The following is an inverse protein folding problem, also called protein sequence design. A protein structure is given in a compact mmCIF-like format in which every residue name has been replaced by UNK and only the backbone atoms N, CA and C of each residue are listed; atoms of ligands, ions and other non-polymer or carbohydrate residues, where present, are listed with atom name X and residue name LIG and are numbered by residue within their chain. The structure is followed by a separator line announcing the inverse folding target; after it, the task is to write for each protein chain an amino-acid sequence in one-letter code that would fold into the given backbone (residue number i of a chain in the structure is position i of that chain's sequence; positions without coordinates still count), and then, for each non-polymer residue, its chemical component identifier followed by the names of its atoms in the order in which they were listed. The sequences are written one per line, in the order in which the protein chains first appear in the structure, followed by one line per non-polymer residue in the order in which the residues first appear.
data_IF_104201035702
#
_entry.id   IF_104201035702
#
_cell.length_a   1.000
_cell.length_b   1.000
_cell.length_c   1.000
_cell.angle_alpha   90.00
_cell.angle_beta   90.00
_cell.angle_gamma   90.00
#
_symmetry.space_group_name_H-M   'P 1'
#
loop_
_entity.id
_entity.type
_entity.pdbx_description
1 polymer ?
#
# COMPACT_ATOMS: atom_id res chain seq x y z
N UNK A 1 7.76 22.94 9.24
CA UNK A 1 6.90 21.96 9.49
C UNK A 1 7.47 20.32 9.25
N UNK A 2 8.03 20.01 10.41
CA UNK A 2 8.66 18.84 10.68
C UNK A 2 10.05 18.96 11.73
N UNK A 3 9.49 19.06 13.14
CA UNK A 3 10.68 18.74 14.12
C UNK A 3 11.39 17.70 13.88
N UNK A 4 12.78 17.55 14.05
CA UNK A 4 12.89 16.10 14.32
C UNK A 4 14.00 16.29 15.64
N UNK A 5 13.26 15.55 17.10
CA UNK A 5 13.74 15.19 18.06
C UNK A 5 14.48 14.41 18.08
N UNK A 6 15.70 14.31 19.30
CA UNK A 6 16.60 13.56 19.64
C UNK A 6 16.11 12.71 20.63
N UNK A 7 16.39 11.38 20.20
CA UNK A 7 15.85 10.29 21.12
C UNK A 7 16.70 10.50 23.07
N UNK A 8 17.76 10.46 22.59
CA UNK A 8 18.35 10.86 23.87
C UNK A 8 18.10 10.82 25.41
N UNK A 9 16.81 11.48 25.35
CA UNK A 9 16.73 12.23 26.41
C UNK A 9 14.84 11.52 27.03
N UNK A 10 14.28 11.16 26.93
CA UNK A 10 13.03 10.99 26.93
C UNK A 10 13.22 9.71 27.91
N UNK A 11 12.41 9.48 29.10
CA UNK A 11 12.19 8.34 29.57
C UNK A 11 10.89 8.08 30.60
N UNK A 12 9.46 8.82 30.32
CA UNK A 12 8.42 8.71 30.45
C UNK A 12 7.44 7.66 30.01
N UNK A 13 6.72 6.73 30.37
CA UNK A 13 5.78 5.92 29.65
C UNK A 13 4.63 6.55 29.10
N UNK A 14 3.72 8.11 29.85
CA UNK A 14 3.09 8.29 29.19
C UNK A 14 3.27 9.81 27.75
N UNK A 15 4.59 9.59 27.30
CA UNK A 15 4.68 9.65 25.64
C UNK A 15 3.77 8.97 24.81
N UNK A 16 4.15 7.70 24.96
CA UNK A 16 3.55 6.83 23.99
C UNK A 16 2.67 6.65 23.43
N UNK A 17 1.74 7.85 23.27
CA UNK A 17 0.12 8.28 22.63
C UNK A 17 0.02 9.63 21.84
N UNK A 18 1.31 10.25 21.94
CA UNK A 18 1.43 11.74 21.15
C UNK A 18 2.38 11.79 20.02
N UNK A 19 3.57 10.62 19.77
CA UNK A 19 4.44 9.94 18.41
C UNK A 19 3.68 8.96 17.56
N UNK A 20 3.09 9.60 16.81
CA UNK A 20 2.98 8.81 15.54
C UNK A 20 4.37 8.16 14.80
N UNK A 21 5.05 7.11 15.63
CA UNK A 21 5.62 6.01 14.89
C UNK A 21 6.25 6.37 13.55
N UNK A 22 7.46 6.88 13.97
CA UNK A 22 8.66 6.59 13.03
C UNK A 22 8.95 4.71 13.06
N UNK A 23 8.45 4.19 12.34
CA UNK A 23 8.48 2.30 12.76
C UNK A 23 9.86 2.54 11.96
N UNK A 24 11.11 2.31 12.64
CA UNK A 24 11.95 2.06 11.95
C UNK A 24 12.68 0.54 12.57
N UNK A 25 12.44 -0.49 11.86
CA UNK A 25 12.98 -1.69 12.48
C UNK A 25 12.98 -2.82 12.94
N UNK A 26 12.32 -4.25 13.09
CA UNK A 26 12.96 -5.57 13.22
C UNK A 26 14.23 -5.55 12.83
N UNK A 27 15.34 -5.57 13.07
CA UNK A 27 16.49 -5.95 12.86
C UNK A 27 16.66 -7.50 12.21
N UNK A 28 16.42 -8.21 11.62
CA UNK A 28 16.19 -9.98 10.85
C UNK A 28 16.20 -9.70 9.58
N UNK A 29 15.93 -8.51 8.69
CA UNK A 29 16.38 -8.50 7.53
C UNK A 29 17.57 -7.43 6.33
N UNK A 30 18.51 -7.96 6.55
CA UNK A 30 19.28 -7.24 5.45
C UNK A 30 18.66 -7.51 4.01
N UNK A 31 18.69 -6.32 3.43
CA UNK A 31 18.04 -6.62 2.14
C UNK A 31 18.82 -5.31 0.96
N UNK A 32 19.14 -5.41 -0.16
CA UNK A 32 19.48 -4.88 -0.89
C UNK A 32 18.05 -3.82 -1.41
N UNK A 33 16.99 -4.03 -1.46
CA UNK A 33 15.60 -3.55 -2.00
C UNK A 33 15.51 -2.18 -0.86
N UNK A 34 15.17 -1.51 -1.33
CA UNK A 34 14.32 -0.34 -0.51
C UNK A 34 12.60 -0.65 0.48
N UNK A 35 12.94 -0.57 1.21
CA UNK A 35 11.20 -0.58 1.85
C UNK A 35 11.17 0.35 2.97
N UNK A 36 10.42 1.30 2.30
CA UNK A 36 9.54 2.57 3.01
C UNK A 36 8.00 2.24 3.38
N UNK A 37 8.21 2.73 5.00
CA UNK A 37 6.41 2.68 4.78
C UNK A 37 6.53 3.20 5.69
N UNK A 38 5.29 4.68 5.83
CA UNK A 38 4.91 5.85 7.21
C UNK A 38 3.70 5.70 7.54
N UNK A 39 3.45 5.55 8.52
CA UNK A 39 1.88 6.03 8.71
C UNK A 39 1.65 7.52 9.03
N UNK A 40 0.55 8.05 7.85
CA UNK A 40 0.42 9.56 7.61
C UNK A 40 -1.15 9.37 8.87
N UNK A 41 -1.95 9.02 8.60
CA UNK A 41 -3.66 8.59 9.41
C UNK A 41 -4.17 7.24 9.34
N UNK A 42 -4.14 7.15 10.83
CA UNK A 42 -4.36 5.61 10.64
C UNK A 42 -5.71 5.20 10.43
N UNK A 43 -6.96 6.23 10.39
CA UNK A 43 -8.23 6.36 10.26
C UNK A 43 -8.34 6.53 8.96
N UNK A 44 -7.11 6.77 8.09
CA UNK A 44 -7.25 7.47 6.71
C UNK A 44 -8.06 6.08 5.75
N UNK A 45 -8.89 6.41 4.59
CA UNK A 45 -9.45 4.91 3.83
C UNK A 45 -8.94 4.58 2.59
N UNK A 46 -7.83 5.60 2.46
CA UNK A 46 -6.85 5.31 1.26
C UNK A 46 -5.61 4.79 1.37
N UNK A 47 -5.30 3.59 1.05
CA UNK A 47 -4.33 2.96 1.29
C UNK A 47 -2.89 2.37 0.43
N UNK A 48 -2.27 3.01 0.36
CA UNK A 48 -0.99 2.53 -1.00
C UNK A 48 0.23 1.92 -0.52
N UNK A 49 0.31 0.91 -1.64
CA UNK A 49 1.75 -0.26 -1.74
C UNK A 49 2.19 0.05 -3.16
N UNK A 50 3.05 1.50 -3.26
CA UNK A 50 3.33 2.07 -4.55
C UNK A 50 4.71 1.32 -4.95
N UNK A 51 5.08 0.46 -5.95
CA UNK A 51 6.74 0.62 -6.47
C UNK A 51 7.38 1.84 -6.84
N UNK A 52 8.47 2.00 -6.33
CA UNK A 52 9.18 3.22 -6.71
C UNK A 52 9.06 4.33 -6.02
N UNK A 53 10.10 5.10 -5.66
CA UNK A 53 9.98 6.16 -4.68
C UNK A 53 9.09 7.16 -5.11
N UNK A 54 9.85 7.10 -6.65
CA UNK A 54 9.01 8.49 -7.63
C UNK A 54 7.44 8.16 -7.88
N UNK A 55 6.66 7.08 -8.29
CA UNK A 55 5.75 6.57 -8.08
C UNK A 55 4.87 7.46 -6.65
N UNK A 56 5.51 6.62 -5.74
CA UNK A 56 4.87 6.88 -4.38
C UNK A 56 4.37 8.37 -4.01
N UNK A 57 5.56 9.35 -4.30
CA UNK A 57 5.17 10.64 -4.45
C UNK A 57 4.28 11.09 -4.92
N UNK A 58 3.97 11.28 -6.75
CA UNK A 58 3.26 11.21 -7.47
C UNK A 58 1.88 10.90 -7.29
N UNK A 59 1.29 9.10 -6.44
CA UNK A 59 0.34 8.58 -5.93
C UNK A 59 0.17 9.43 -4.83
N UNK A 60 0.36 9.99 -4.25
CA UNK A 60 0.37 10.77 -2.72
C UNK A 60 -0.03 12.09 -3.24
N UNK A 61 0.58 12.90 -3.93
CA UNK A 61 0.18 14.00 -4.35
C UNK A 61 -1.01 14.28 -5.65
N UNK A 62 -1.31 13.05 -6.32
CA UNK A 62 -2.71 13.20 -6.87
C UNK A 62 -3.60 12.91 -6.06
N UNK A 63 -3.63 11.93 -5.52
CA UNK A 63 -4.79 11.90 -4.02
C UNK A 63 -5.15 13.32 -3.11
N UNK A 64 -3.69 14.17 -2.83
CA UNK A 64 -3.84 15.12 -2.23
C UNK A 64 -4.56 16.46 -3.45
N UNK A 65 -3.91 16.35 -4.44
CA UNK A 65 -4.37 17.55 -5.71
C UNK A 65 -6.07 16.86 -6.11
N UNK A 66 -6.78 15.55 -5.56
CA UNK A 66 -7.93 15.57 -5.65
C UNK A 66 -8.77 15.86 -4.57
N UNK A 67 -8.04 16.57 -3.48
CA UNK A 67 -8.93 16.86 -2.36
C UNK A 67 -8.95 15.72 -0.99
N UNK A 68 -7.69 14.58 -1.21
CA UNK A 68 -8.08 13.87 -0.05
C UNK A 68 -7.14 13.00 0.76
N UNK A 69 -5.91 14.53 0.42
CA UNK A 69 -5.15 14.16 1.53
C UNK A 69 -5.47 13.56 2.77
N UNK A 70 -6.42 14.00 3.71
CA UNK A 70 -7.08 13.66 5.13
C UNK A 70 -7.23 12.28 5.19
N UNK A 71 -7.86 11.60 3.66
CA UNK A 71 -8.06 10.22 3.92
C UNK A 71 -6.86 9.08 3.29
N UNK A 72 -5.49 9.66 3.48
CA UNK A 72 -4.46 9.19 2.95
C UNK A 72 -3.88 8.42 4.56
N UNK A 73 -4.06 6.75 4.24
CA UNK A 73 -3.61 6.09 5.75
C UNK A 73 -2.12 6.48 5.64
N UNK A 74 -1.17 6.38 4.80
CA UNK A 74 0.22 5.56 4.37
C UNK A 74 0.70 6.24 3.47
N UNK A 75 2.23 6.87 3.54
CA UNK A 75 3.33 6.95 2.39
C UNK A 75 4.15 5.95 2.58
N UNK A 76 3.88 5.13 1.26
CA UNK A 76 4.98 3.62 1.61
C UNK A 76 5.74 3.40 -0.27
N UNK A 77 6.75 3.14 -0.10
CA UNK A 77 7.23 2.65 -1.59
C UNK A 77 8.12 1.17 -1.24
N UNK A 78 8.29 0.77 -1.83
CA UNK A 78 9.16 -0.47 -2.49
C UNK A 78 9.73 -0.74 -3.76
N UNK A 79 11.06 -0.43 -3.82
CA UNK A 79 11.49 -0.40 -4.79
C UNK A 79 13.18 -1.53 -5.33
N UNK A 80 14.28 -1.32 -5.83
CA UNK A 80 15.28 -2.03 -6.05
C UNK A 80 15.39 -3.55 -6.19
N UNK A 81 13.99 -3.95 -6.89
CA UNK A 81 13.72 -5.28 -6.85
C UNK A 81 13.91 -6.26 -5.82
N UNK A 82 12.90 -6.17 -5.15
CA UNK A 82 12.86 -6.88 -4.14
C UNK A 82 12.09 -8.13 -3.87
N UNK A 83 12.94 -9.72 -3.36
CA UNK A 83 12.27 -11.17 -3.75
C UNK A 83 10.86 -11.16 -3.03
N UNK A 84 10.47 -12.17 -3.61
CA UNK A 84 8.85 -12.29 -2.69
C UNK A 84 8.82 -12.52 -1.55
N UNK A 85 9.67 -12.71 -0.38
CA UNK A 85 9.77 -13.08 0.86
C UNK A 85 9.56 -11.47 1.44
N UNK A 86 10.33 -10.41 1.25
CA UNK A 86 10.68 -8.91 1.19
C UNK A 86 9.17 -8.45 0.87
N UNK A 87 8.44 -8.30 -0.46
CA UNK A 87 7.14 -8.56 -0.62
C UNK A 87 6.07 -8.63 0.23
N UNK A 88 5.94 -10.41 0.88
CA UNK A 88 4.76 -10.79 1.65
C UNK A 88 5.08 -9.84 2.70
N UNK A 89 6.35 -9.68 3.82
CA UNK A 89 6.49 -9.34 4.65
C UNK A 89 5.55 -7.97 4.89
N UNK A 90 6.49 -7.40 3.56
CA UNK A 90 5.86 -5.92 3.74
C UNK A 90 4.59 -5.55 3.13
N UNK A 91 3.83 -6.24 2.48
CA UNK A 91 2.84 -6.57 2.43
C UNK A 91 1.67 -6.84 3.53
N UNK A 92 2.18 -7.64 4.00
CA UNK A 92 1.51 -8.00 5.60
C UNK A 92 1.38 -6.66 6.64
N UNK A 93 2.33 -5.98 6.24
CA UNK A 93 2.48 -5.13 7.67
C UNK A 93 1.62 -3.64 6.67
N UNK A 94 1.39 -3.48 5.69
CA UNK A 94 0.78 -2.28 5.17
C UNK A 94 -1.23 -2.84 5.26
N UNK A 95 -1.09 -4.04 5.28
CA UNK A 95 -2.52 -4.51 5.53
C UNK A 95 -3.03 -4.76 6.73
N UNK A 96 -1.74 -4.51 7.61
CA UNK A 96 -2.54 -4.72 9.03
C UNK A 96 -2.84 -3.55 9.67
N UNK A 97 -1.76 -2.46 8.71
CA UNK A 97 -2.55 -1.16 9.74
C UNK A 97 -3.63 -1.09 8.59
N UNK A 98 -3.79 -1.05 7.10
CA UNK A 98 -5.19 -0.86 6.28
C UNK A 98 -5.96 -1.28 7.14
N UNK A 99 -6.39 -2.61 8.10
CA UNK A 99 -7.63 -3.50 8.15
C UNK A 99 -7.62 -3.16 9.57
N UNK A 100 -7.06 -2.12 10.54
CA UNK A 100 -6.69 -2.55 11.92
C UNK A 100 -7.71 -1.81 12.64
N UNK A 101 -8.65 -0.73 12.44
CA UNK A 101 -9.95 -0.50 12.58
C UNK A 101 -11.51 -0.02 11.59
N UNK A 102 -12.01 -0.87 11.11
CA UNK A 102 -12.85 -1.13 10.36
C UNK A 102 -14.50 -0.74 11.15
N UNK A 103 -14.46 0.47 10.49
CA UNK A 103 -15.18 1.32 10.53
C UNK A 103 -17.08 1.32 9.89
N UNK A 104 -17.09 -0.01 9.35
CA UNK A 104 -18.56 -0.40 8.77
C UNK A 104 -18.33 1.04 7.15
N UNK A 105 -17.09 1.71 6.97
CA UNK A 105 -16.80 2.12 5.49
C UNK A 105 -15.72 1.71 4.59
N UNK A 106 -16.31 2.12 3.18
CA UNK A 106 -15.54 1.14 2.30
C UNK A 106 -14.19 2.02 2.35
N UNK A 107 -12.95 1.34 1.99
CA UNK A 107 -11.69 1.49 2.28
C UNK A 107 -10.93 1.56 0.66
N UNK A 108 -10.26 1.64 0.00
CA UNK A 108 -9.44 1.61 -1.03
C UNK A 108 -7.70 1.51 -1.03
N UNK A 109 -7.45 0.34 -1.26
CA UNK A 109 -5.87 -0.15 -1.72
C UNK A 109 -5.53 0.11 -2.81
N UNK A 110 -4.52 1.15 -2.63
CA UNK A 110 -3.66 1.38 -4.63
C UNK A 110 -2.44 1.02 -4.54
N UNK A 111 -2.88 -0.55 -5.50
CA UNK A 111 -1.25 -1.60 -5.95
C UNK A 111 -0.56 -0.84 -6.79
N UNK A 112 0.27 0.03 -6.78
CA UNK A 112 0.62 0.88 -8.24
C UNK A 112 1.80 0.88 -8.46
N UNK A 113 2.21 1.96 -9.24
CA UNK A 113 2.97 2.64 -9.62
C UNK A 113 3.81 2.61 -11.23
N UNK A 114 5.21 2.49 -10.99
CA UNK A 114 5.49 3.21 -12.81
C UNK A 114 5.79 1.91 -13.63
N UNK A 115 6.11 1.97 -14.82
CA UNK A 115 6.31 0.84 -15.88
C UNK A 115 7.91 0.64 -15.16
N UNK A 116 8.16 -0.92 -14.75
CA UNK A 116 9.35 -0.92 -14.13
C UNK A 116 10.35 -1.71 -15.49
N UNK A 117 11.62 -1.26 -14.83
CA UNK A 117 12.81 -1.44 -16.12
C UNK A 117 13.70 -2.80 -15.71
N UNK A 118 13.71 -3.55 -13.95
CA UNK A 118 14.30 -4.28 -14.15
C UNK A 118 13.40 -5.66 -13.17
N UNK A 119 12.28 -4.66 -12.10
CA UNK A 119 11.87 -5.37 -11.30
C UNK A 119 10.85 -6.22 -11.59
N UNK A 120 10.88 -8.21 -11.32
CA UNK A 120 10.27 -8.69 -11.99
C UNK A 120 8.68 -8.87 -11.15
N UNK A 121 7.51 -8.02 -12.30
CA UNK A 121 6.07 -7.86 -12.02
C UNK A 121 5.61 -8.96 -11.32
N UNK A 122 6.00 -10.30 -12.01
CA UNK A 122 5.30 -11.73 -11.71
C UNK A 122 5.44 -11.91 -10.10
N UNK A 123 7.11 -12.06 -9.98
CA UNK A 123 7.32 -12.07 -8.76
C UNK A 123 6.68 -11.77 -7.62
N UNK A 124 6.75 -10.11 -8.03
CA UNK A 124 6.70 -9.12 -6.35
C UNK A 124 5.04 -9.82 -6.23
N UNK A 125 4.29 -9.55 -7.36
CA UNK A 125 2.82 -9.54 -7.07
C UNK A 125 2.59 -11.68 -6.42
N UNK A 126 3.79 -12.02 -6.87
CA UNK A 126 3.10 -13.25 -5.86
C UNK A 126 3.37 -12.98 -4.47
N UNK A 127 4.28 -12.00 -3.66
CA UNK A 127 4.31 -11.88 -2.43
C UNK A 127 2.90 -11.08 -1.87
N UNK A 128 2.54 -10.14 -2.84
CA UNK A 128 1.38 -9.46 -2.56
C UNK A 128 0.25 -10.57 -2.29
N UNK A 129 0.18 -10.76 -3.43
CA UNK A 129 -0.81 -11.79 -3.64
C UNK A 129 -0.64 -12.85 -2.42
N UNK A 130 -0.21 -13.01 -1.55
CA UNK A 130 0.02 -14.28 -1.04
C UNK A 130 -0.26 -13.61 0.35
N UNK A 131 -0.06 -12.37 0.76
CA UNK A 131 -0.35 -11.61 1.81
C UNK A 131 -2.04 -11.65 2.07
N UNK A 132 -2.46 -10.58 0.43
CA UNK A 132 -3.54 -10.90 0.69
C UNK A 132 -4.77 -12.22 1.01
N UNK A 133 -4.37 -13.21 0.72
CA UNK A 133 -5.09 -13.88 0.71
C UNK A 133 -4.63 -14.38 2.27
N UNK A 134 -3.50 -14.16 3.18
CA UNK A 134 -3.48 -14.49 4.54
C UNK A 134 -4.61 -12.90 5.46
N UNK A 135 -4.85 -12.12 4.91
CA UNK A 135 -5.56 -11.43 5.10
C UNK A 135 -7.08 -11.36 4.78
N UNK A 136 -6.98 -12.09 3.79
CA UNK A 136 -8.87 -12.22 3.26
C UNK A 136 -9.53 -11.46 4.35
N UNK A 137 -10.04 -12.25 5.50
CA UNK A 137 -11.33 -12.32 6.43
C UNK A 137 -11.30 -10.42 6.64
N UNK A 138 -9.78 -10.13 6.74
CA UNK A 138 -9.50 -8.43 7.66
C UNK A 138 -10.09 -7.79 6.53
N UNK A 139 -9.62 -8.14 5.16
CA UNK A 139 -10.04 -7.08 3.98
C UNK A 139 -11.60 -7.04 3.59
N UNK A 140 -12.18 -7.92 3.95
CA UNK A 140 -13.53 -8.47 3.83
C UNK A 140 -14.01 -7.49 4.96
N UNK A 141 -13.58 -8.24 6.12
CA UNK A 141 -14.30 -6.99 7.08
C UNK A 141 -14.46 -5.28 6.98
N UNK A 142 -12.86 -5.35 6.98
CA UNK A 142 -12.56 -3.72 6.55
C UNK A 142 -13.09 -3.28 4.93
N UNK A 143 -13.90 -3.75 4.35
CA UNK A 143 -14.64 -3.49 3.18
C UNK A 143 -13.70 -3.11 2.11
N UNK A 144 -12.77 -3.45 2.30
CA UNK A 144 -11.37 -2.87 1.23
C UNK A 144 -12.02 -3.08 -0.28
N UNK A 145 -11.42 -2.46 -1.10
CA UNK A 145 -11.34 -2.52 -2.29
C UNK A 145 -9.95 -2.46 -3.01
N UNK A 146 -9.63 -3.24 -3.68
CA UNK A 146 -8.38 -3.39 -4.53
C UNK A 146 -8.35 -2.17 -5.76
N UNK A 147 -7.28 -1.61 -6.29
CA UNK A 147 -6.75 -1.06 -7.40
C UNK A 147 -5.55 -1.38 -8.01
N UNK A 148 -5.39 -2.03 -9.06
CA UNK A 148 -3.79 -2.25 -9.43
C UNK A 148 -3.68 -1.43 -10.64
N UNK A 149 -2.33 -1.46 -10.50
CA UNK A 149 -1.94 -0.29 -11.90
C UNK A 149 -0.15 -0.84 -11.99
N UNK A 150 0.19 -1.67 -12.82
CA UNK A 150 1.49 -1.80 -12.98
C UNK A 150 2.27 -2.36 -14.47
N UNK A 151 3.00 -1.89 -14.76
CA UNK A 151 4.12 -2.08 -16.39
C UNK A 151 5.29 -2.65 -15.76
N UNK A 152 6.50 -3.46 -16.47
CA UNK A 152 7.35 -4.53 -16.04
C UNK A 152 7.62 -5.52 -17.19
N UNK A 153 8.68 -5.92 -16.45
CA UNK A 153 9.10 -7.78 -16.44
C UNK A 153 7.99 -8.20 -16.38
N UNK A 154 7.31 -9.61 -17.22
CA UNK A 154 6.66 -10.28 -16.51
C UNK A 154 5.21 -9.49 -16.17
N UNK A 155 5.13 -8.54 -16.39
CA UNK A 155 4.04 -7.82 -15.66
C UNK A 155 2.21 -8.80 -15.81
N UNK A 156 1.86 -8.88 -17.80
CA UNK A 156 1.35 -9.45 -17.71
C UNK A 156 0.52 -11.02 -17.12
N UNK A 157 1.37 -11.80 -16.64
CA UNK A 157 1.45 -12.87 -15.41
C UNK A 157 0.93 -12.44 -14.00
N UNK A 158 1.79 -11.15 -13.64
CA UNK A 158 1.29 -10.41 -12.53
C UNK A 158 -0.18 -10.21 -12.47
N UNK A 159 -0.15 -9.33 -13.54
CA UNK A 159 -1.67 -8.67 -13.61
C UNK A 159 -2.57 -9.95 -13.64
N UNK A 160 -2.46 -10.74 -14.14
CA UNK A 160 -3.60 -12.47 -14.52
C UNK A 160 -3.98 -12.97 -13.55
N UNK A 161 -2.52 -13.28 -12.64
CA UNK A 161 -2.67 -13.82 -11.41
C UNK A 161 -3.63 -12.85 -10.06
N UNK A 162 -3.30 -11.62 -9.49
CA UNK A 162 -4.14 -10.40 -9.33
C UNK A 162 -5.45 -10.54 -9.85
N UNK A 163 -5.95 -10.64 -10.96
CA UNK A 163 -7.20 -10.82 -11.39
C UNK A 163 -7.93 -11.98 -11.27
N UNK A 164 -7.51 -12.88 -11.06
CA UNK A 164 -7.95 -14.25 -10.59
C UNK A 164 -8.29 -14.23 -9.43
N UNK A 165 -7.42 -13.40 -8.30
CA UNK A 165 -7.18 -13.66 -6.88
C UNK A 165 -8.82 -12.83 -5.86
N UNK A 166 -9.09 -11.66 -7.17
CA UNK A 166 -10.52 -11.06 -6.69
C UNK A 166 -11.68 -11.77 -6.39
N UNK A 167 -11.67 -13.01 -7.55
CA UNK A 167 -12.67 -13.77 -7.33
C UNK A 167 -12.50 -15.10 -6.43
N UNK A 168 -10.95 -15.47 -6.55
CA UNK A 168 -10.91 -16.59 -5.61
C UNK A 168 -11.06 -15.64 -3.61
N UNK A 169 -11.11 -14.79 -3.16
CA UNK A 169 -11.00 -14.33 -1.92
C UNK A 169 -12.24 -13.69 -1.67
N UNK A 170 -12.75 -13.20 -3.21
CA UNK A 170 -14.24 -12.53 -2.93
C UNK A 170 -13.50 -10.90 -2.39
N UNK A 171 -12.72 -10.38 -3.06
CA UNK A 171 -12.52 -9.14 -2.55
C UNK A 171 -12.21 -8.10 -3.95
N UNK A 172 -12.89 -6.77 -3.99
CA UNK A 172 -13.23 -6.41 -5.31
C UNK A 172 -11.63 -6.43 -5.69
N UNK A 173 -11.57 -6.53 -6.76
CA UNK A 173 -9.81 -6.58 -7.06
C UNK A 173 -9.86 -5.23 -8.63
N UNK A 174 -9.72 -4.33 -9.09
CA UNK A 174 -9.83 -3.78 -10.34
C UNK A 174 -8.28 -4.18 -10.78
N UNK A 175 -7.70 -4.62 -11.98
CA UNK A 175 -6.73 -4.54 -12.83
C UNK A 175 -6.26 -4.04 -13.93
N UNK A 176 -5.12 -3.18 -13.91
CA UNK A 176 -4.96 -2.44 -15.10
C UNK A 176 -3.32 -2.58 -15.31
N UNK A 177 -2.92 -2.52 -16.49
CA UNK A 177 -1.71 -2.64 -16.85
C UNK A 177 -1.04 -1.08 -17.55
N UNK A 178 -0.23 -0.88 -18.74
CA UNK A 178 0.35 0.18 -18.84
C UNK A 178 -0.33 0.95 -19.58
N UNK A 179 -1.33 0.03 -20.66
CA UNK A 179 -2.22 1.26 -21.21
C UNK A 179 -2.89 2.08 -20.60
N UNK A 180 -3.45 2.35 -19.33
CA UNK A 180 -4.31 3.16 -18.57
C UNK A 180 -2.66 3.92 -17.55
N UNK A 181 -3.27 5.64 -18.09
CA UNK A 181 -2.47 6.28 -16.62
C UNK A 181 -1.58 5.97 -15.99
N UNK A 182 -0.93 6.07 -15.03
CA UNK A 182 -0.37 5.82 -13.79
C UNK A 182 -1.08 5.73 -12.51
N UNK A 183 -1.85 7.11 -12.33
CA UNK A 183 -2.43 7.51 -11.16
C UNK A 183 -4.35 7.26 -11.64
N UNK A 184 -4.36 6.66 -12.67
CA UNK A 184 -6.14 6.97 -12.91
C UNK A 184 -6.66 6.50 -12.03
N UNK A 185 -6.08 4.98 -11.36
CA UNK A 185 -6.52 4.14 -10.11
C UNK A 185 -6.61 5.29 -8.83
N UNK A 186 -5.76 6.50 -8.98
CA UNK A 186 -6.68 7.12 -7.76
C UNK A 186 -7.74 7.71 -7.51
N UNK A 187 -8.21 7.59 -8.88
CA UNK A 187 -9.64 8.70 -8.95
C UNK A 187 -10.43 7.66 -8.70
N UNK A 188 -10.05 6.49 -9.39
CA UNK A 188 -11.41 5.13 -9.18
C UNK A 188 -11.51 5.11 -7.55
N UNK A 189 -9.87 4.97 -6.83
CA UNK A 189 -10.29 4.63 -5.54
C UNK A 189 -10.81 5.89 -4.53
N UNK A 190 -10.82 6.96 -5.08
CA UNK A 190 -11.30 8.33 -4.42
C UNK A 190 -13.01 8.28 -4.63
N UNK A 191 -13.43 7.90 -5.94
CA UNK A 191 -15.71 7.60 -6.49
C UNK A 191 -15.27 6.55 -5.54
N UNK A 192 -14.74 5.47 -5.04
CA UNK A 192 -14.87 3.96 -4.02
C UNK A 192 -15.34 4.46 -2.59
N UNK A 193 -14.48 5.30 -2.39
CA UNK A 193 -14.58 5.94 -0.83
C UNK A 193 -15.93 6.46 -0.48
N UNK A 194 -16.23 7.36 -1.72
CA UNK A 194 -17.01 8.68 -1.88
C UNK A 194 -18.33 8.01 -2.01
N UNK A 195 -18.47 6.90 -2.76
CA UNK A 195 -20.00 5.76 -3.28
C UNK A 195 -20.79 5.80 -2.17
N UNK A 196 -21.89 5.78 -1.75
CA UNK A 196 -22.87 5.90 -0.83
C UNK A 196 -23.07 4.45 -0.21
N UNK A 197 -22.56 3.73 1.08
CA UNK A 197 -22.64 2.72 1.60
C UNK A 197 -23.88 1.97 1.17
#
# INVERSE_FOLDING_TARGET
FAHVCNINTCTDLYDLLSYALTVVWYPFFQTSASLKFTVLNPKGRIWTMVAGGGASVIYADTVGDLGYASELGNYAEYSGAPNQEEVVQYARVVLDCATADPDGRKRALLIGGGIANFTDVAATFSGIIQALREKESKLKASRMHLYVRRGGPNYQTGLAKMRKLGAEIGVPIEVYGPEETMTGICKQAIECIMAAS
#
